data_IF_155325771316
#
_entry.id   IF_155325771316
#
_cell.length_a   1.000
_cell.length_b   1.000
_cell.length_c   1.000
_cell.angle_alpha   90.00
_cell.angle_beta   90.00
_cell.angle_gamma   90.00
#
_symmetry.space_group_name_H-M   'P 1'
#
loop_
_entity.id
_entity.type
_entity.pdbx_description
1 polymer ?
#
# COMPACT_ATOMS: atom_id res chain seq x y z
N UNK A 1 -9.45 -10.84 27.58
CA UNK A 1 -8.87 -9.69 27.54
C UNK A 1 -8.50 -9.34 28.86
N UNK A 2 -6.92 -9.04 28.71
CA UNK A 2 -6.50 -8.18 29.96
C UNK A 2 -7.12 -6.37 30.27
N UNK A 3 -7.04 -6.18 31.50
CA UNK A 3 -7.57 -4.98 31.73
C UNK A 3 -6.82 -3.84 31.24
N UNK A 4 -5.26 -4.36 31.00
CA UNK A 4 -4.47 -3.07 30.49
C UNK A 4 -5.15 -3.20 28.79
N UNK A 5 -5.64 -3.91 28.24
CA UNK A 5 -5.67 -3.84 26.49
C UNK A 5 -6.63 -3.41 26.50
N UNK A 6 -8.02 -3.62 27.46
CA UNK A 6 -9.38 -2.28 27.57
C UNK A 6 -8.49 -0.95 27.74
N UNK A 7 -7.97 -0.81 28.79
CA UNK A 7 -7.15 0.39 28.91
C UNK A 7 -6.55 1.40 27.93
N UNK A 8 -5.73 0.62 26.97
CA UNK A 8 -5.56 1.14 25.55
C UNK A 8 -6.15 0.99 24.58
N UNK A 9 -7.30 0.63 24.45
CA UNK A 9 -7.51 0.88 23.41
C UNK A 9 -8.90 1.98 23.83
N UNK A 10 -9.07 2.51 25.18
CA UNK A 10 -10.17 3.59 25.51
C UNK A 10 -9.11 4.31 25.07
N UNK A 11 -7.74 4.55 26.00
CA UNK A 11 -6.94 5.59 25.48
C UNK A 11 -7.11 6.23 24.00
N UNK A 12 -6.74 5.36 23.02
CA UNK A 12 -6.68 5.36 21.71
C UNK A 12 -8.14 5.87 21.17
N UNK A 13 -9.17 5.34 21.75
CA UNK A 13 -10.65 6.16 21.12
C UNK A 13 -10.64 7.66 22.04
N UNK A 14 -9.94 7.73 22.89
CA UNK A 14 -10.01 9.67 23.36
C UNK A 14 -9.36 10.26 22.35
N UNK A 15 -8.52 10.03 21.80
CA UNK A 15 -7.64 10.35 20.72
C UNK A 15 -8.51 10.78 19.04
N UNK A 16 -9.22 12.04 18.83
CA UNK A 16 -10.42 11.89 17.98
C UNK A 16 -9.61 11.76 16.78
N UNK A 17 -8.70 12.42 16.62
CA UNK A 17 -7.92 12.63 15.53
C UNK A 17 -7.45 11.12 14.55
N UNK A 18 -6.69 10.51 15.92
CA UNK A 18 -6.15 8.93 15.49
C UNK A 18 -7.25 8.08 15.37
N UNK A 19 -8.61 8.50 15.89
CA UNK A 19 -9.77 7.25 15.77
C UNK A 19 -10.36 7.69 13.88
N UNK A 20 -10.09 9.21 14.02
CA UNK A 20 -10.63 9.81 12.53
C UNK A 20 -9.94 9.39 11.25
N UNK A 21 -8.74 9.13 11.57
CA UNK A 21 -7.40 8.89 10.36
C UNK A 21 -7.82 7.09 10.53
N UNK A 22 -8.37 6.29 11.54
CA UNK A 22 -8.11 4.94 11.48
C UNK A 22 -9.44 4.75 10.31
N UNK A 23 -10.61 5.26 10.76
CA UNK A 23 -11.60 5.04 9.95
C UNK A 23 -11.71 5.71 8.86
N UNK A 24 -10.67 6.76 8.33
CA UNK A 24 -10.61 7.71 7.07
C UNK A 24 -9.27 6.30 5.98
N UNK A 25 -8.50 5.45 7.27
CA UNK A 25 -7.64 4.71 6.09
C UNK A 25 -8.34 3.48 6.09
N UNK A 26 -9.06 3.25 6.80
CA UNK A 26 -10.33 1.96 6.27
C UNK A 26 -11.20 2.27 5.04
N UNK A 27 -11.27 3.68 4.71
CA UNK A 27 -12.49 3.67 3.71
C UNK A 27 -11.87 4.15 2.58
N UNK A 28 -10.23 4.91 2.91
CA UNK A 28 -9.30 4.47 1.63
C UNK A 28 -8.89 3.40 1.11
N UNK A 29 -8.97 2.28 1.99
CA UNK A 29 -8.54 1.32 1.79
C UNK A 29 -9.90 0.21 1.12
N UNK A 30 -10.61 -0.07 1.63
CA UNK A 30 -12.07 0.00 1.11
C UNK A 30 -12.05 0.40 -0.31
N UNK A 31 -12.13 1.30 -0.70
CA UNK A 31 -13.09 1.81 -1.81
C UNK A 31 -11.38 1.52 -2.75
N UNK A 32 -10.18 1.74 -2.57
CA UNK A 32 -9.18 1.55 -3.53
C UNK A 32 -9.35 -0.35 -3.89
N UNK A 33 -9.87 -1.09 -2.77
CA UNK A 33 -9.47 -2.53 -2.51
C UNK A 33 -11.00 -2.92 -3.90
N UNK A 34 -12.14 -2.41 -4.01
CA UNK A 34 -13.40 -2.32 -4.09
C UNK A 34 -13.75 -1.67 -5.81
N UNK A 35 -11.99 -0.84 -5.70
CA UNK A 35 -11.89 -0.28 -7.62
C UNK A 35 -12.95 -0.69 -8.40
N UNK A 36 -12.69 -2.16 -8.47
CA UNK A 36 -13.38 -2.61 -10.01
C UNK A 36 -14.52 -2.49 -9.94
N UNK A 37 -15.34 -2.35 -8.80
CA UNK A 37 -16.91 -2.28 -8.70
C UNK A 37 -17.64 -1.02 -9.27
N UNK A 38 -16.94 0.54 -9.00
CA UNK A 38 -17.19 1.85 -9.22
C UNK A 38 -16.26 2.43 -10.07
N UNK A 39 -14.78 1.78 -10.62
CA UNK A 39 -13.92 2.87 -11.50
C UNK A 39 -13.17 1.57 -12.32
N UNK A 40 -14.35 1.54 -13.67
CA UNK A 40 -14.55 -0.10 -14.22
C UNK A 40 -14.86 0.75 -15.65
N UNK A 41 -14.05 0.35 -17.06
CA UNK A 41 -14.00 0.51 -18.29
C UNK A 41 -15.00 -0.69 -18.91
N UNK A 42 -15.46 -1.46 -18.21
CA UNK A 42 -16.16 -2.88 -18.56
C UNK A 42 -17.45 -2.80 -17.56
N UNK A 43 -18.66 -2.32 -18.15
CA UNK A 43 -20.01 -2.54 -17.68
C UNK A 43 -20.35 -3.60 -16.53
N UNK A 44 -20.81 -3.30 -15.43
CA UNK A 44 -20.88 -4.82 -14.19
C UNK A 44 -21.78 -5.44 -14.82
N UNK A 45 -22.89 -4.97 -15.69
CA UNK A 45 -24.11 -5.85 -16.18
C UNK A 45 -24.72 -4.88 -17.28
N UNK A 46 -24.86 -6.36 -18.63
CA UNK A 46 -25.15 -6.20 -19.76
C UNK A 46 -26.77 -7.26 -19.63
N UNK A 47 -28.02 -6.64 -20.45
CA UNK A 47 -29.00 -7.40 -20.68
C UNK A 47 -29.10 -7.32 -22.10
N UNK A 48 -29.12 -8.19 -23.21
CA UNK A 48 -29.42 -7.93 -24.29
C UNK A 48 -29.40 -9.34 -24.59
N UNK A 49 -30.30 -9.36 -25.84
CA UNK A 49 -31.10 -10.35 -26.52
C UNK A 49 -31.72 -11.29 -25.43
N UNK A 50 -32.26 -11.57 -24.49
CA UNK A 50 -32.74 -12.40 -23.39
C UNK A 50 -31.51 -13.10 -22.79
N UNK A 51 -30.26 -12.31 -22.55
CA UNK A 51 -29.15 -12.95 -21.56
C UNK A 51 -28.60 -12.09 -21.26
N UNK A 52 -28.25 -12.30 -19.79
CA UNK A 52 -27.35 -11.74 -18.62
C UNK A 52 -25.59 -11.76 -18.87
N UNK A 53 -25.17 -10.87 -18.86
CA UNK A 53 -23.69 -10.98 -19.25
C UNK A 53 -23.44 -9.78 -17.91
N UNK A 54 -22.05 -10.45 -17.37
CA UNK A 54 -21.08 -9.94 -16.12
C UNK A 54 -19.96 -9.76 -17.09
N UNK A 55 -19.59 -8.76 -17.97
CA UNK A 55 -18.03 -8.23 -18.38
C UNK A 55 -17.10 -8.02 -17.27
N UNK A 56 -17.83 -7.34 -16.22
CA UNK A 56 -16.41 -6.95 -15.42
C UNK A 56 -15.83 -8.95 -14.20
N UNK A 57 -16.73 -9.50 -14.67
CA UNK A 57 -16.14 -11.05 -13.85
C UNK A 57 -15.87 -12.11 -15.08
N UNK A 58 -16.21 -11.30 -16.34
CA UNK A 58 -15.76 -12.75 -17.58
C UNK A 58 -15.65 -11.81 -18.62
N UNK A 59 -14.68 -12.18 -19.28
CA UNK A 59 -14.41 -11.24 -20.77
C UNK A 59 -15.31 -12.35 -21.73
N UNK A 60 -15.86 -11.53 -22.48
CA UNK A 60 -16.47 -11.89 -23.30
C UNK A 60 -16.30 -11.43 -24.75
N UNK A 61 -16.22 -12.26 -25.99
CA UNK A 61 -15.41 -11.48 -27.08
C UNK A 61 -16.72 -10.77 -28.04
N UNK A 62 -16.59 -10.28 -28.87
CA UNK A 62 -17.55 -9.42 -29.60
C UNK A 62 -18.50 -9.92 -30.25
N UNK A 63 -18.19 -11.47 -30.63
CA UNK A 63 -18.92 -12.53 -31.22
C UNK A 63 -20.53 -12.75 -30.18
N UNK A 64 -20.22 -12.51 -29.10
CA UNK A 64 -21.02 -12.95 -28.13
C UNK A 64 -22.28 -12.23 -28.06
N UNK A 65 -21.53 -11.00 -28.71
CA UNK A 65 -23.18 -9.44 -28.66
C UNK A 65 -23.16 -9.52 -30.41
N UNK A 66 -22.77 -10.24 -31.37
CA UNK A 66 -23.16 -10.01 -32.84
C UNK A 66 -22.41 -9.63 -33.76
N UNK A 67 -20.76 -9.69 -33.21
CA UNK A 67 -20.03 -8.61 -33.79
C UNK A 67 -19.04 -9.77 -34.82
N UNK A 68 -17.91 -9.56 -35.61
CA UNK A 68 -17.19 -10.19 -36.10
C UNK A 68 -15.87 -11.01 -35.21
N UNK A 69 -15.75 -10.31 -34.04
CA UNK A 69 -13.99 -10.79 -33.52
C UNK A 69 -14.85 -11.47 -32.36
N UNK A 70 -13.28 -12.51 -32.86
CA UNK A 70 -13.34 -13.28 -31.35
C UNK A 70 -12.50 -13.11 -30.17
N UNK A 71 -11.67 -11.55 -30.30
CA UNK A 71 -11.15 -11.19 -29.56
C UNK A 71 -11.98 -10.56 -28.17
N UNK A 72 -11.60 -9.94 -27.28
CA UNK A 72 -12.23 -9.46 -26.14
C UNK A 72 -13.10 -8.38 -26.83
N UNK A 73 -14.32 -7.99 -25.95
CA UNK A 73 -15.24 -6.97 -26.39
C UNK A 73 -14.25 -5.25 -26.00
N UNK A 74 -14.01 -4.46 -26.97
CA UNK A 74 -13.78 -2.98 -26.24
C UNK A 74 -15.00 -2.50 -26.30
N UNK A 75 -16.06 -2.35 -24.74
CA UNK A 75 -17.24 -1.66 -24.36
C UNK A 75 -16.84 0.12 -24.61
N UNK A 76 -15.69 0.48 -25.27
CA UNK A 76 -15.67 1.90 -25.07
C UNK A 76 -16.01 2.67 -26.86
N UNK A 77 -15.83 1.17 -27.16
CA UNK A 77 -15.72 1.33 -29.13
C UNK A 77 -17.06 2.06 -29.50
N UNK A 78 -16.93 3.08 -30.28
CA UNK A 78 -18.36 3.58 -31.09
C UNK A 78 -19.31 2.27 -31.40
N UNK A 79 -18.62 1.64 -32.27
CA UNK A 79 -19.45 0.30 -33.16
C UNK A 79 -19.69 -0.54 -32.10
N UNK A 80 -19.49 -0.75 -30.78
CA UNK A 80 -19.75 -1.79 -30.31
C UNK A 80 -20.84 -1.02 -29.31
N UNK A 81 -20.61 -0.03 -28.84
CA UNK A 81 -21.82 0.84 -28.01
C UNK A 81 -23.38 1.04 -28.86
N UNK A 82 -22.81 2.15 -30.02
CA UNK A 82 -24.12 1.82 -31.39
C UNK A 82 -24.73 1.27 -32.00
N UNK A 83 -23.84 -0.06 -32.14
CA UNK A 83 -24.15 -0.76 -33.19
C UNK A 83 -24.90 -2.01 -32.41
N UNK A 84 -23.40 -2.95 -31.42
CA UNK A 84 -24.10 -4.42 -31.07
C UNK A 84 -24.80 -4.44 -29.87
N UNK A 85 -24.59 -2.92 -29.07
CA UNK A 85 -25.22 -2.90 -27.84
C UNK A 85 -26.14 -1.83 -27.59
N UNK A 86 -26.65 -1.41 -28.90
CA UNK A 86 -27.82 -0.24 -28.96
C UNK A 86 -29.32 -0.48 -28.40
N UNK A 87 -29.39 -1.46 -28.45
CA UNK A 87 -30.84 -2.27 -27.63
C UNK A 87 -30.49 -2.60 -26.38
N UNK A 88 -29.26 -2.92 -25.61
CA UNK A 88 -28.94 -3.37 -24.50
C UNK A 88 -29.40 -2.58 -23.61
N UNK A 89 -29.76 -3.15 -22.65
CA UNK A 89 -29.50 -2.35 -21.11
C UNK A 89 -28.09 -2.80 -20.30
N UNK A 90 -27.68 -1.44 -20.24
CA UNK A 90 -26.58 -1.76 -19.56
C UNK A 90 -26.01 -0.88 -18.18
N UNK A 91 -25.71 -1.21 -17.24
CA UNK A 91 -25.01 -0.36 -15.98
C UNK A 91 -23.76 -0.64 -15.66
N UNK A 92 -22.99 0.94 -16.52
CA UNK A 92 -21.68 0.56 -16.29
C UNK A 92 -21.16 1.10 -14.54
N UNK A 93 -20.19 1.48 -14.22
CA UNK A 93 -19.44 1.42 -13.15
C UNK A 93 -19.68 3.20 -12.88
N UNK A 94 -19.44 3.89 -12.01
CA UNK A 94 -19.88 5.06 -11.60
C UNK A 94 -18.72 6.16 -12.25
N UNK A 95 -17.46 5.09 -12.42
CA UNK A 95 -16.50 6.02 -13.20
C UNK A 95 -16.08 5.23 -14.33
N UNK A 96 -16.37 5.14 -15.54
CA UNK A 96 -16.55 4.19 -16.42
C UNK A 96 -15.35 3.83 -17.33
N UNK A 97 -14.18 4.10 -16.52
CA UNK A 97 -12.72 4.67 -17.32
C UNK A 97 -11.66 3.09 -16.08
N UNK A 98 -10.82 2.86 -16.63
CA UNK A 98 -9.84 2.27 -15.93
C UNK A 98 -8.81 2.58 -16.11
N UNK A 99 -7.61 2.77 -15.14
CA UNK A 99 -6.25 3.03 -14.68
C UNK A 99 -5.58 3.27 -16.12
N UNK A 100 -5.65 2.08 -17.48
CA UNK A 100 -5.32 1.94 -18.19
C UNK A 100 -5.79 2.83 -19.48
N UNK A 101 -7.10 2.79 -19.24
CA UNK A 101 -8.14 3.43 -21.04
C UNK A 101 -7.86 4.40 -21.08
N UNK A 102 -7.45 4.83 -22.34
CA UNK A 102 -6.93 6.13 -23.23
C UNK A 102 -7.88 6.27 -23.62
N UNK A 103 -8.48 7.92 -23.52
CA UNK A 103 -9.71 8.36 -23.93
C UNK A 103 -9.62 9.56 -25.79
N UNK A 104 -9.92 8.41 -26.30
CA UNK A 104 -10.15 9.12 -27.69
C UNK A 104 -11.14 9.82 -28.38
N UNK A 105 -12.08 10.41 -26.93
CA UNK A 105 -12.85 11.66 -27.54
C UNK A 105 -12.62 12.90 -26.75
N UNK A 106 -11.45 13.38 -26.60
CA UNK A 106 -10.87 14.66 -25.63
C UNK A 106 -11.57 15.47 -26.43
N UNK A 107 -12.09 16.95 -25.78
CA UNK A 107 -12.26 17.96 -26.22
C UNK A 107 -10.88 18.78 -26.70
N UNK A 108 -10.08 18.34 -26.03
CA UNK A 108 -8.26 19.23 -26.21
C UNK A 108 -7.37 17.81 -26.31
N UNK A 109 -5.96 18.22 -26.45
CA UNK A 109 -5.21 18.13 -26.55
C UNK A 109 -4.97 17.50 -24.84
N UNK A 110 -4.47 16.19 -24.17
CA UNK A 110 -4.24 15.58 -23.26
C UNK A 110 -2.49 16.28 -22.91
N UNK A 111 -2.43 16.81 -21.72
CA UNK A 111 -3.66 16.61 -19.97
C UNK A 111 -4.67 17.46 -20.46
N UNK A 112 -6.04 17.29 -19.92
CA UNK A 112 -7.26 17.97 -20.00
C UNK A 112 -7.34 18.76 -18.62
N UNK A 113 -7.59 19.77 -18.32
CA UNK A 113 -8.39 20.28 -16.88
C UNK A 113 -9.40 19.32 -16.17
N UNK A 114 -9.52 19.29 -15.17
CA UNK A 114 -11.21 19.12 -14.77
C UNK A 114 -12.10 19.44 -14.80
N UNK A 115 -13.13 18.31 -15.26
CA UNK A 115 -14.29 18.49 -16.16
C UNK A 115 -15.37 17.85 -15.44
N UNK A 116 -16.47 17.69 -15.82
CA UNK A 116 -17.87 17.24 -15.18
C UNK A 116 -17.69 15.69 -15.78
N UNK A 117 -16.94 15.24 -16.99
CA UNK A 117 -16.49 14.07 -17.81
C UNK A 117 -15.48 13.58 -16.83
N UNK A 118 -14.60 14.75 -16.48
CA UNK A 118 -13.03 13.90 -15.71
C UNK A 118 -12.92 15.12 -14.87
N UNK A 119 -13.45 14.32 -13.63
CA UNK A 119 -13.55 14.79 -12.29
C UNK A 119 -12.29 15.67 -11.55
N UNK A 120 -10.54 15.10 -12.06
CA UNK A 120 -9.91 15.73 -11.71
C UNK A 120 -9.10 15.57 -13.05
N UNK A 121 -9.67 15.88 -13.96
CA UNK A 121 -9.00 15.64 -15.54
C UNK A 121 -8.34 14.29 -15.79
N UNK A 122 -7.42 14.73 -17.18
CA UNK A 122 -6.50 13.40 -17.75
C UNK A 122 -5.20 13.58 -17.44
N UNK A 123 -4.55 12.51 -17.54
CA UNK A 123 -2.71 12.80 -17.41
C UNK A 123 -2.59 13.14 -18.89
N UNK A 124 -1.48 12.85 -19.25
CA UNK A 124 -0.45 13.00 -20.23
C UNK A 124 -0.39 12.11 -21.37
N UNK A 125 -0.92 10.96 -21.50
CA UNK A 125 -1.63 9.71 -21.97
C UNK A 125 -3.11 9.51 -22.17
N UNK A 126 -3.87 10.49 -21.65
CA UNK A 126 -5.31 11.25 -22.12
C UNK A 126 -6.31 9.85 -20.86
N UNK A 127 -5.60 9.51 -19.80
CA UNK A 127 -6.23 8.70 -19.15
C UNK A 127 -7.10 9.22 -17.60
N UNK A 128 -7.70 8.79 -17.83
CA UNK A 128 -8.54 9.59 -16.20
C UNK A 128 -7.82 9.83 -15.19
N UNK A 129 -7.58 10.74 -14.29
CA UNK A 129 -6.67 11.11 -13.28
C UNK A 129 -7.52 10.49 -12.04
N UNK A 130 -8.54 10.52 -11.97
CA UNK A 130 -9.28 10.00 -10.69
C UNK A 130 -9.38 8.08 -10.98
N UNK A 131 -9.31 7.75 -11.86
CA UNK A 131 -9.04 6.48 -12.13
C UNK A 131 -8.07 5.96 -11.73
N UNK A 132 -6.90 6.93 -12.17
CA UNK A 132 -5.26 6.28 -12.00
C UNK A 132 -4.89 6.86 -10.22
N UNK A 133 -5.57 7.17 -9.75
CA UNK A 133 -5.28 7.68 -8.45
C UNK A 133 -6.13 6.77 -7.30
N UNK A 134 -7.50 6.48 -7.65
CA UNK A 134 -8.04 4.97 -6.68
C UNK A 134 -7.27 3.74 -7.35
N UNK A 135 -6.81 3.33 -8.00
CA UNK A 135 -5.95 2.25 -8.13
C UNK A 135 -4.47 2.60 -7.74
N UNK A 136 -3.82 3.50 -7.97
CA UNK A 136 -2.47 4.24 -7.29
C UNK A 136 -2.88 4.01 -6.00
N UNK A 137 -3.94 4.20 -5.18
CA UNK A 137 -3.93 4.06 -3.33
C UNK A 137 -3.85 2.01 -3.58
N UNK A 138 -5.03 1.68 -4.48
CA UNK A 138 -4.62 0.24 -4.45
C UNK A 138 -3.42 -0.13 -4.27
N UNK A 139 -2.42 -0.02 -5.00
CA UNK A 139 -1.34 -0.61 -5.11
C UNK A 139 -0.33 -0.26 -4.25
N UNK A 140 -0.41 0.98 -3.73
CA UNK A 140 -0.10 1.62 -2.63
C UNK A 140 0.05 0.99 -1.35
N UNK A 141 -1.40 0.72 -0.81
CA UNK A 141 -1.74 0.48 0.14
C UNK A 141 -1.63 -1.33 0.28
N UNK A 142 -1.49 -1.83 -0.30
CA UNK A 142 -1.53 -3.07 -0.73
C UNK A 142 0.23 -3.84 -0.53
N UNK A 143 0.73 -2.56 -1.35
CA UNK A 143 2.88 -3.09 -0.96
C UNK A 143 3.20 -2.19 0.45
N UNK A 144 2.31 -1.27 1.18
CA UNK A 144 2.55 -0.80 2.25
C UNK A 144 2.29 -1.66 3.51
N UNK A 145 1.16 -2.37 3.51
CA UNK A 145 0.43 -3.71 4.41
C UNK A 145 1.35 -4.51 3.92
N UNK A 146 2.17 -5.43 2.70
CA UNK A 146 2.73 -6.67 2.63
C UNK A 146 4.12 -6.28 2.80
N UNK A 147 4.76 -5.05 2.70
CA UNK A 147 6.39 -4.93 3.19
C UNK A 147 6.48 -4.78 4.42
N UNK A 148 5.38 -4.15 5.38
CA UNK A 148 5.27 -3.78 6.71
C UNK A 148 4.60 -5.21 7.35
N UNK A 149 3.70 -6.07 7.10
CA UNK A 149 3.88 -7.18 7.15
C UNK A 149 5.19 -8.48 7.50
N UNK A 150 5.85 -8.57 6.25
CA UNK A 150 6.94 -9.18 5.84
C UNK A 150 8.50 -8.37 6.66
N UNK A 151 8.26 -6.93 7.18
CA UNK A 151 9.53 -6.08 7.86
C UNK A 151 9.32 -6.36 8.96
N UNK A 152 8.22 -6.41 9.48
CA UNK A 152 7.85 -6.83 11.16
C UNK A 152 8.46 -8.69 11.05
N UNK A 153 7.52 -9.11 10.57
CA UNK A 153 8.01 -10.44 10.97
C UNK A 153 9.15 -10.99 11.08
N UNK A 154 10.19 -10.37 10.12
CA UNK A 154 11.58 -10.54 10.03
C UNK A 154 12.38 -10.03 10.81
N UNK A 155 11.97 -8.38 11.09
CA UNK A 155 12.51 -7.75 12.08
C UNK A 155 12.59 -8.06 13.44
N UNK A 156 11.03 -8.32 13.87
CA UNK A 156 11.08 -8.98 15.43
C UNK A 156 11.74 -10.37 15.18
N UNK A 157 11.92 -11.01 14.06
CA UNK A 157 12.48 -12.39 14.58
C UNK A 157 13.91 -12.50 14.92
N UNK A 158 14.60 -11.83 14.02
CA UNK A 158 15.85 -11.28 14.02
C UNK A 158 16.06 -10.30 15.10
N UNK A 159 15.37 -9.57 15.88
CA UNK A 159 15.75 -8.82 16.65
C UNK A 159 15.60 -9.02 17.93
N UNK A 160 14.54 -9.97 18.20
CA UNK A 160 14.00 -11.26 19.51
C UNK A 160 15.46 -11.85 19.51
N UNK A 161 15.70 -12.32 18.73
CA UNK A 161 16.99 -13.64 18.73
C UNK A 161 18.26 -12.72 18.61
N UNK A 162 18.65 -11.97 18.44
CA UNK A 162 19.69 -11.26 18.64
C UNK A 162 19.68 -10.50 20.29
N UNK A 163 18.59 -10.03 20.58
CA UNK A 163 18.83 -9.29 21.94
C UNK A 163 18.67 -10.07 23.37
N UNK A 164 18.18 -11.01 22.70
CA UNK A 164 17.96 -12.58 23.84
C UNK A 164 18.66 -13.19 23.76
N UNK A 165 19.81 -13.40 22.68
CA UNK A 165 20.87 -14.19 23.27
C UNK A 165 22.24 -13.60 23.45
N UNK A 166 22.46 -12.40 23.07
CA UNK A 166 23.23 -11.07 23.54
C UNK A 166 24.72 -11.53 22.99
N UNK A 167 25.65 -10.78 23.12
CA UNK A 167 27.17 -11.55 23.51
C UNK A 167 27.73 -11.45 22.03
N UNK A 168 28.27 -12.74 21.52
CA UNK A 168 28.69 -13.01 19.99
C UNK A 168 27.31 -12.94 19.17
N UNK A 169 25.91 -13.47 19.33
CA UNK A 169 25.35 -13.60 17.98
C UNK A 169 24.86 -12.03 17.86
N UNK A 170 24.71 -11.31 19.09
CA UNK A 170 24.26 -10.12 18.68
C UNK A 170 24.94 -9.55 18.01
N UNK A 171 26.99 -9.34 18.57
CA UNK A 171 27.71 -8.49 17.90
C UNK A 171 27.70 -9.42 16.46
N UNK A 172 27.85 -10.38 16.17
CA UNK A 172 27.62 -10.56 14.74
C UNK A 172 26.54 -10.19 13.85
N UNK A 173 25.51 -9.94 14.21
CA UNK A 173 24.03 -10.12 13.50
C UNK A 173 24.47 -8.81 13.47
N UNK A 174 24.80 -7.77 14.06
CA UNK A 174 24.94 -6.16 14.20
C UNK A 174 25.82 -5.77 13.29
N UNK A 175 26.98 -6.61 12.95
CA UNK A 175 28.01 -6.25 11.81
C UNK A 175 27.35 -6.76 10.62
N UNK A 176 26.78 -7.80 10.26
CA UNK A 176 26.28 -8.48 8.95
C UNK A 176 25.08 -7.02 8.86
N UNK A 177 24.14 -6.51 9.54
CA UNK A 177 23.51 -5.72 9.21
C UNK A 177 23.73 -4.20 9.29
N UNK A 178 25.34 -4.12 9.47
CA UNK A 178 25.87 -2.97 9.05
C UNK A 178 26.45 -3.05 7.70
N UNK A 179 27.01 -4.10 7.20
CA UNK A 179 27.61 -4.28 6.32
C UNK A 179 26.11 -4.03 5.23
N UNK A 180 25.62 -4.84 5.39
CA UNK A 180 24.15 -4.89 4.45
C UNK A 180 23.53 -3.47 4.26
N UNK A 181 23.54 -2.71 5.54
CA UNK A 181 23.36 -1.28 5.31
C UNK A 181 23.72 -0.49 4.50
N UNK A 182 25.25 -0.40 4.20
CA UNK A 182 26.04 0.03 3.25
C UNK A 182 25.62 0.11 1.44
N UNK A 183 25.24 -1.24 1.57
CA UNK A 183 24.46 -1.73 0.06
C UNK A 183 23.51 -0.28 -0.46
N UNK A 184 23.60 1.07 -1.35
CA UNK A 184 22.77 1.82 -1.61
C UNK A 184 22.06 1.31 -2.65
N UNK A 185 20.55 1.16 -1.69
CA UNK A 185 19.30 0.16 -2.63
C UNK A 185 19.21 1.06 -3.75
N UNK A 186 19.31 2.13 -3.79
CA UNK A 186 18.78 2.76 -5.35
C UNK A 186 19.62 2.34 -6.34
N UNK A 187 20.81 1.49 -6.24
CA UNK A 187 21.91 1.42 -7.34
C UNK A 187 21.72 -0.01 -7.54
N UNK A 188 21.08 -1.23 -6.33
CA UNK A 188 20.98 -2.40 -6.44
C UNK A 188 19.48 -1.96 -7.25
N UNK A 189 18.66 -1.34 -6.72
CA UNK A 189 17.11 -1.63 -8.49
C UNK A 189 17.92 -1.23 -9.10
N UNK A 190 18.26 -0.25 -9.95
CA UNK A 190 18.44 -0.02 -11.33
C UNK A 190 19.50 -0.95 -11.82
N UNK A 191 20.40 -1.55 -11.14
CA UNK A 191 21.37 -2.80 -11.50
C UNK A 191 19.76 -3.90 -11.83
N UNK A 192 18.69 -4.40 -10.91
CA UNK A 192 17.95 -5.36 -11.37
C UNK A 192 17.11 -5.10 -12.59
N UNK A 193 16.34 -3.59 -12.27
CA UNK A 193 15.43 -3.45 -12.96
C UNK A 193 15.94 -3.17 -14.88
N UNK A 194 17.26 -2.81 -14.64
CA UNK A 194 17.75 -2.89 -16.19
C UNK A 194 17.82 -4.67 -17.09
N UNK A 195 18.16 -5.59 -16.04
CA UNK A 195 18.41 -7.00 -16.27
C UNK A 195 16.74 -7.99 -16.65
N UNK A 196 15.68 -7.02 -15.40
CA UNK A 196 14.56 -7.94 -15.54
C UNK A 196 13.32 -7.05 -16.03
N UNK A 197 12.05 -7.28 -16.50
CA UNK A 197 11.06 -6.42 -16.17
C UNK A 197 10.53 -5.95 -14.90
N UNK A 198 10.78 -5.01 -14.30
CA UNK A 198 9.99 -4.59 -12.65
C UNK A 198 8.75 -5.28 -12.88
N UNK A 199 8.52 -5.48 -11.33
CA UNK A 199 7.06 -6.02 -11.50
C UNK A 199 6.78 -5.93 -9.97
N UNK A 200 5.23 -5.74 -9.57
CA UNK A 200 5.57 -5.58 -7.69
C UNK A 200 6.03 -6.78 -7.62
N UNK A 201 6.12 -7.63 -7.16
CA UNK A 201 6.63 -8.50 -6.35
C UNK A 201 8.46 -8.20 -6.10
N UNK A 202 9.20 -7.77 -7.57
CA UNK A 202 10.12 -7.78 -7.42
C UNK A 202 10.75 -7.16 -6.56
N UNK A 203 9.62 -5.66 -6.76
CA UNK A 203 10.27 -4.02 -6.27
C UNK A 203 10.06 -4.48 -4.74
N UNK A 204 8.37 -5.48 -4.43
CA UNK A 204 8.54 -5.64 -2.73
C UNK A 204 9.65 -6.53 -2.08
N UNK A 205 10.49 -7.38 -3.05
CA UNK A 205 10.98 -8.33 -2.45
C UNK A 205 12.47 -7.32 -2.23
N UNK A 206 12.71 -6.40 -3.37
CA UNK A 206 13.96 -5.21 -3.36
C UNK A 206 14.55 -5.08 -1.50
N UNK A 207 13.06 -4.19 -1.90
CA UNK A 207 12.69 -3.25 -0.85
C UNK A 207 12.65 -3.64 0.82
N UNK A 208 12.22 -4.80 0.48
CA UNK A 208 11.82 -6.10 1.95
C UNK A 208 13.28 -5.97 2.49
N UNK A 209 14.50 -6.59 1.33
CA UNK A 209 16.09 -7.12 2.06
C UNK A 209 16.58 -5.42 2.91
N UNK A 210 15.99 -4.56 2.63
CA UNK A 210 16.40 -3.34 3.70
C UNK A 210 15.81 -3.30 4.68
N UNK A 211 14.05 -3.21 4.81
CA UNK A 211 13.28 -2.18 5.26
C UNK A 211 13.01 -3.12 6.66
N UNK A 212 13.36 -4.30 7.13
CA UNK A 212 13.12 -4.85 7.69
C UNK A 212 14.12 -4.63 9.50
N UNK A 213 15.54 -3.59 9.14
CA UNK A 213 16.54 -3.69 9.90
C UNK A 213 16.38 -2.20 10.73
N UNK A 214 15.58 -1.63 10.35
CA UNK A 214 14.61 -0.74 11.03
C UNK A 214 14.40 -1.44 13.06
N UNK A 215 13.29 -1.75 11.94
CA UNK A 215 13.04 -2.87 13.52
C UNK A 215 13.62 -3.67 14.24
N UNK A 216 14.25 -4.13 13.31
CA UNK A 216 15.02 -5.58 14.02
C UNK A 216 15.69 -4.50 15.16
N UNK A 217 15.91 -3.39 15.14
CA UNK A 217 17.06 -2.65 16.19
C UNK A 217 16.19 -2.57 17.53
N UNK A 218 14.35 -1.88 17.05
CA UNK A 218 13.72 -1.61 18.06
C UNK A 218 13.66 -2.43 18.82
N UNK A 219 13.60 -3.67 18.04
CA UNK A 219 12.87 -5.19 19.28
C UNK A 219 14.12 -5.57 19.98
N UNK A 220 15.01 -5.73 19.27
CA UNK A 220 16.65 -6.22 19.94
C UNK A 220 17.02 -5.51 20.93
N UNK A 221 16.92 -3.52 21.35
CA UNK A 221 16.60 -2.94 22.20
C UNK A 221 15.52 -3.69 23.29
N UNK A 222 14.87 -3.90 22.86
CA UNK A 222 13.90 -4.00 24.00
C UNK A 222 13.83 -5.71 24.76
N UNK A 223 14.93 -6.29 24.05
CA UNK A 223 14.89 -7.52 24.22
C UNK A 223 16.31 -7.99 25.27
N UNK A 224 17.03 -6.56 24.68
CA UNK A 224 18.71 -6.28 25.59
C UNK A 224 17.99 -6.15 27.17
N UNK A 225 17.00 -4.63 27.47
CA UNK A 225 16.58 -4.89 28.09
C UNK A 225 15.73 -5.81 29.02
N UNK A 226 14.86 -6.60 28.68
CA UNK A 226 13.42 -7.71 28.82
C UNK A 226 14.78 -8.53 29.81
N UNK A 227 15.64 -9.51 28.61
CA UNK A 227 16.27 -10.25 29.23
C UNK A 227 16.88 -10.46 30.58
N UNK A 228 17.60 -8.86 31.50
CA UNK A 228 17.91 -8.36 32.52
C UNK A 228 17.10 -8.05 33.57
N UNK A 229 15.71 -8.25 33.25
CA UNK A 229 14.42 -8.20 34.23
C UNK A 229 14.57 -8.80 34.78
N UNK A 230 14.18 -8.98 36.19
CA UNK A 230 13.42 -10.14 37.44
C UNK A 230 12.66 -11.34 37.25
N UNK A 231 11.52 -10.88 36.50
CA UNK A 231 10.48 -11.88 35.68
C UNK A 231 11.40 -12.97 34.72
N UNK A 232 12.64 -12.47 33.71
CA UNK A 232 13.24 -13.19 32.82
C UNK A 232 14.03 -14.02 33.88
N UNK A 233 14.93 -13.72 34.65
CA UNK A 233 16.12 -14.24 35.29
C UNK A 233 14.80 -15.40 36.26
N UNK A 234 13.99 -15.05 37.05
CA UNK A 234 13.03 -15.51 37.74
C UNK A 234 13.03 -17.13 36.67
N UNK A 235 12.18 -16.49 35.21
CA UNK A 235 11.98 -17.71 34.71
C UNK A 235 12.92 -18.46 34.58
N UNK A 236 14.07 -18.51 34.66
CA UNK A 236 15.45 -18.97 33.75
C UNK A 236 15.74 -19.77 34.93
N UNK A 237 16.00 -18.96 36.17
CA UNK A 237 16.10 -20.08 37.74
C UNK A 237 15.20 -21.08 37.67
N UNK A 238 13.91 -21.26 37.07
CA UNK A 238 12.79 -21.96 37.21
C UNK A 238 12.89 -23.31 36.28
N UNK A 239 14.14 -22.78 35.57
CA UNK A 239 14.20 -24.27 34.27
C UNK A 239 13.86 -23.63 33.27
N UNK A 240 12.55 -22.99 32.59
CA UNK A 240 12.03 -22.73 31.44
C UNK A 240 12.35 -22.46 30.73
N UNK A 241 12.55 -23.06 29.44
CA UNK A 241 12.69 -23.10 28.01
C UNK A 241 13.18 -22.04 27.27
N UNK A 242 14.15 -21.34 26.82
CA UNK A 242 14.68 -20.16 26.05
C UNK A 242 13.67 -20.10 25.08
N UNK A 243 12.98 -20.77 24.44
CA UNK A 243 11.86 -20.56 23.08
C UNK A 243 10.49 -19.94 24.01
N UNK A 244 10.28 -20.51 24.88
CA UNK A 244 9.26 -20.13 26.11
C UNK A 244 9.67 -18.72 26.74
N UNK A 245 10.68 -18.78 27.33
CA UNK A 245 11.12 -17.31 27.58
C UNK A 245 10.65 -16.09 26.78
N UNK A 246 10.87 -16.53 25.34
CA UNK A 246 11.16 -15.59 24.29
C UNK A 246 9.29 -15.41 23.86
N UNK A 247 9.22 -16.21 24.08
CA UNK A 247 7.54 -16.20 23.06
C UNK A 247 6.36 -15.60 24.33
N UNK A 248 6.92 -16.13 25.44
CA UNK A 248 5.42 -15.86 26.39
C UNK A 248 5.79 -14.95 27.79
N UNK A 249 6.95 -14.44 27.44
CA UNK A 249 7.79 -13.60 28.91
C UNK A 249 8.04 -12.54 28.81
N UNK A 250 8.74 -12.54 27.22
CA UNK A 250 9.56 -11.33 26.69
C UNK A 250 8.73 -10.36 25.80
N UNK A 251 8.51 -11.58 24.62
CA UNK A 251 7.84 -11.19 22.69
C UNK A 251 6.65 -10.24 23.14
N UNK A 252 5.76 -10.80 24.13
CA UNK A 252 4.29 -9.55 24.61
C UNK A 252 5.03 -8.40 25.00
N UNK A 253 5.69 -8.07 26.14
CA UNK A 253 6.19 -6.68 26.09
C UNK A 253 6.79 -5.94 25.56
N UNK A 254 7.77 -6.65 24.30
CA UNK A 254 8.89 -5.82 23.04
C UNK A 254 7.91 -5.27 22.03
N UNK A 255 6.42 -6.10 21.89
CA UNK A 255 5.37 -6.17 20.89
C UNK A 255 4.87 -4.67 21.13
N UNK A 256 5.18 -4.48 22.49
CA UNK A 256 4.48 -2.82 22.55
C UNK A 256 5.36 -2.32 21.70
N UNK A 257 6.48 -1.82 21.73
CA UNK A 257 7.26 -0.92 20.63
C UNK A 257 7.27 -1.08 19.30
N UNK A 258 7.40 -2.59 18.88
CA UNK A 258 6.75 -2.86 17.97
C UNK A 258 5.64 -2.47 17.75
N UNK A 259 4.53 -2.36 17.49
CA UNK A 259 2.95 -1.95 17.40
C UNK A 259 2.78 0.00 17.10
N UNK A 260 3.78 0.20 18.10
CA UNK A 260 3.69 1.85 18.18
C UNK A 260 4.91 2.06 16.60
N UNK A 261 5.83 1.49 16.33
CA UNK A 261 6.36 1.45 14.98
C UNK A 261 5.45 1.31 14.17
N UNK A 262 4.85 0.53 13.52
CA UNK A 262 3.96 -0.07 12.69
C UNK A 262 3.53 0.86 11.44
N UNK A 263 2.99 1.84 12.00
CA UNK A 263 2.45 2.84 11.16
C UNK A 263 2.93 3.37 10.42
N UNK A 264 4.14 3.96 11.16
CA UNK A 264 5.39 4.58 10.50
C UNK A 264 6.29 3.82 9.51
N UNK A 265 6.24 2.86 10.07
CA UNK A 265 7.23 1.73 8.81
C UNK A 265 6.21 1.82 7.70
N UNK A 266 4.99 1.50 7.91
CA UNK A 266 3.85 1.42 6.44
C UNK A 266 3.84 3.25 5.93
N UNK A 267 4.03 4.07 6.59
CA UNK A 267 3.96 5.16 6.07
C UNK A 267 5.07 5.48 4.58
N UNK A 268 6.42 4.87 5.51
CA UNK A 268 7.96 4.73 4.93
C UNK A 268 7.83 3.96 3.80
N UNK A 269 7.29 2.46 3.89
CA UNK A 269 7.07 1.99 3.10
C UNK A 269 6.22 2.36 1.75
N UNK A 270 5.51 3.32 1.94
CA UNK A 270 4.58 3.83 0.95
C UNK A 270 5.35 5.02 0.19
N UNK A 271 5.84 5.74 1.06
CA UNK A 271 7.00 6.96 0.39
C UNK A 271 8.03 6.23 -0.40
N UNK A 272 8.65 5.66 0.31
CA UNK A 272 9.65 4.23 -0.55
C UNK A 272 9.03 4.04 -2.30
N UNK A 273 7.88 3.56 -2.04
CA UNK A 273 7.16 2.64 -3.35
C UNK A 273 7.15 4.20 -4.34
N UNK A 274 6.41 5.33 -3.77
CA UNK A 274 6.29 6.81 -4.34
C UNK A 274 7.42 7.42 -5.27
N UNK A 275 8.52 6.89 -4.26
CA UNK A 275 9.79 7.89 -4.79
C UNK A 275 10.29 6.93 -6.13
N UNK A 276 10.80 5.43 -5.80
CA UNK A 276 10.85 4.75 -6.65
C UNK A 276 9.92 4.65 -8.23
N UNK A 277 8.60 5.23 -7.99
CA UNK A 277 7.94 5.19 -9.08
C UNK A 277 8.04 6.38 -9.77
N UNK A 278 8.37 7.80 -9.31
CA UNK A 278 9.08 8.64 -9.29
C UNK A 278 10.40 8.86 -10.14
N UNK A 279 10.98 7.86 -9.78
CA UNK A 279 12.34 7.96 -10.41
C UNK A 279 12.16 6.98 -11.38
N UNK A 280 10.84 6.36 -11.81
CA UNK A 280 11.36 5.52 -12.81
C UNK A 280 11.76 4.12 -12.60
N UNK A 281 12.16 3.98 -11.44
CA UNK A 281 12.34 2.50 -10.69
C UNK A 281 11.51 1.69 -10.33
N UNK A 282 10.51 1.70 -10.30
CA UNK A 282 9.45 1.37 -9.42
C UNK A 282 8.49 0.53 -10.48
N UNK A 283 7.31 0.41 -10.58
CA UNK A 283 6.09 0.07 -11.30
C UNK A 283 6.32 -0.37 -12.54
N UNK A 284 5.71 -1.02 -13.64
CA UNK A 284 5.80 -1.22 -15.00
C UNK A 284 5.29 0.18 -14.98
N UNK A 285 5.82 1.28 -16.58
CA UNK A 285 5.02 2.16 -17.23
C UNK A 285 3.58 1.94 -17.33
N UNK A 286 2.81 2.60 -17.57
CA UNK A 286 1.39 2.59 -17.50
C UNK A 286 0.53 1.70 -16.22
N UNK A 287 1.77 1.42 -14.96
CA UNK A 287 0.47 0.54 -14.19
C UNK A 287 0.46 2.31 -13.26
N UNK A 288 -0.72 2.06 -12.66
CA UNK A 288 -1.74 2.31 -10.93
C UNK A 288 -0.46 2.90 -10.66
N UNK A 289 -0.10 4.11 -10.40
CA UNK A 289 0.90 4.64 -9.32
C UNK A 289 0.88 5.92 -9.52
N UNK A 290 1.24 6.44 -7.63
CA UNK A 290 1.06 7.73 -7.31
C UNK A 290 2.19 8.31 -7.74
N UNK A 291 3.64 7.39 -7.69
CA UNK A 291 4.70 8.61 -8.09
C UNK A 291 4.65 8.82 -9.68
N UNK A 292 4.01 8.37 -10.03
CA UNK A 292 4.03 8.40 -12.01
C UNK A 292 3.40 9.12 -11.95
N UNK A 293 2.07 9.72 -11.23
CA UNK A 293 1.33 10.77 -11.17
C UNK A 293 2.54 12.35 -10.66
N UNK A 294 3.05 12.11 -9.79
CA UNK A 294 4.06 13.61 -9.37
C UNK A 294 4.95 13.78 -10.24
N UNK A 295 5.60 12.54 -11.59
CA UNK A 295 6.24 12.89 -12.27
C UNK A 295 5.68 12.95 -13.38
N UNK A 296 4.26 12.86 -14.24
CA UNK A 296 4.35 13.22 -15.37
C UNK A 296 3.38 14.93 -14.56
N UNK A 297 3.18 15.28 -13.64
CA UNK A 297 2.50 16.41 -12.80
C UNK A 297 4.41 17.72 -12.75
N UNK A 298 4.83 16.99 -12.53
CA UNK A 298 6.43 17.93 -13.10
C UNK A 298 7.01 18.13 -14.39
N UNK A 299 6.47 17.11 -15.16
CA UNK A 299 6.90 17.50 -16.98
C UNK A 299 5.89 18.21 -17.23
N UNK A 300 4.94 18.23 -16.58
CA UNK A 300 3.28 18.91 -17.03
C UNK A 300 3.30 20.21 -16.47
N UNK A 301 4.23 21.19 -16.13
CA UNK A 301 3.89 22.73 -15.11
C UNK A 301 2.46 22.99 -16.00
N UNK A 302 2.41 23.19 -16.97
CA UNK A 302 1.13 24.15 -17.70
C UNK A 302 -0.29 23.51 -17.47
N UNK A 303 -0.19 22.71 -16.41
CA UNK A 303 -1.08 21.62 -15.99
C UNK A 303 -0.90 21.38 -14.53
N UNK A 304 -1.18 22.13 -13.71
CA UNK A 304 -1.15 21.92 -12.02
C UNK A 304 -1.83 21.18 -11.89
N UNK A 305 -2.85 20.55 -12.23
CA UNK A 305 -3.79 19.39 -11.38
C UNK A 305 -3.30 18.00 -11.25
N UNK A 306 -2.74 17.86 -12.02
CA UNK A 306 -1.41 16.64 -12.14
C UNK A 306 -1.08 16.45 -10.44
N UNK A 307 0.20 17.60 -10.45
CA UNK A 307 1.20 18.27 -9.23
C UNK A 307 0.37 18.12 -8.11
N UNK A 308 -0.88 18.79 -8.33
CA UNK A 308 -1.63 19.11 -7.01
C UNK A 308 -2.71 17.82 -6.54
N UNK A 309 -2.98 17.20 -7.24
CA UNK A 309 -3.80 15.97 -7.39
C UNK A 309 -2.81 14.84 -6.57
N UNK A 310 -1.83 14.56 -7.01
CA UNK A 310 -0.58 13.30 -6.95
C UNK A 310 -0.12 13.85 -5.20
N UNK A 311 -0.26 14.98 -5.28
CA UNK A 311 0.56 15.64 -4.03
C UNK A 311 -0.58 15.56 -3.15
N UNK A 312 -1.49 16.09 -3.11
CA UNK A 312 -2.75 16.32 -2.02
C UNK A 312 -2.99 14.73 -1.22
N UNK A 313 -3.34 13.79 -2.53
CA UNK A 313 -3.27 12.24 -2.09
C UNK A 313 -2.34 11.87 -1.44
N UNK A 314 -0.82 11.92 -2.05
CA UNK A 314 0.29 10.78 -0.88
C UNK A 314 -0.03 11.56 0.09
N UNK A 315 0.03 13.23 0.55
CA UNK A 315 0.07 14.41 1.77
C UNK A 315 -1.12 13.73 2.49
N UNK A 316 -1.81 13.56 2.55
CA UNK A 316 -3.64 12.76 3.12
C UNK A 316 -2.71 11.64 3.22
N UNK A 317 -2.75 10.37 2.32
CA UNK A 317 -2.33 9.19 3.01
C UNK A 317 -1.27 9.17 4.22
N UNK A 318 -0.18 9.83 3.55
CA UNK A 318 1.04 9.47 4.98
C UNK A 318 0.55 10.45 5.88
N UNK A 319 -0.07 11.65 6.01
CA UNK A 319 -1.11 12.24 7.16
C UNK A 319 -1.38 11.06 8.03
N UNK A 320 -2.65 10.19 7.44
CA UNK A 320 -3.62 9.82 7.98
C UNK A 320 -2.75 8.69 8.56
N UNK A 321 -1.52 7.66 8.21
CA UNK A 321 -1.12 6.70 8.88
C UNK A 321 0.31 7.58 9.76
N UNK A 322 0.59 8.52 10.04
CA UNK A 322 1.19 9.16 11.48
C UNK A 322 0.34 9.51 12.25
N UNK A 323 -1.11 10.31 11.54
CA UNK A 323 -2.04 10.18 12.97
C UNK A 323 -2.42 9.10 13.74
N UNK A 324 -2.04 8.16 12.74
CA UNK A 324 -2.60 6.82 13.15
C UNK A 324 -1.31 6.30 14.33
N UNK A 325 -0.42 6.55 13.79
CA UNK A 325 0.86 6.03 15.14
C UNK A 325 1.03 6.50 16.14
N UNK A 326 0.70 8.04 16.17
CA UNK A 326 1.05 8.95 17.30
C UNK A 326 0.20 8.49 18.00
N UNK A 327 -1.10 7.97 17.77
CA UNK A 327 -2.19 7.71 18.76
C UNK A 327 -2.40 6.66 19.55
N UNK A 328 -1.20 5.48 18.66
CA UNK A 328 -1.10 4.50 19.09
C UNK A 328 0.16 4.24 20.08
N UNK A 329 0.66 5.48 19.64
CA UNK A 329 1.59 5.76 20.63
C UNK A 329 1.72 5.91 21.88
N UNK A 330 0.62 7.01 22.19
CA UNK A 330 0.03 7.79 23.03
C UNK A 330 -0.77 6.59 23.89
N UNK A 331 -1.48 5.62 23.03
CA UNK A 331 -2.69 4.88 24.00
C UNK A 331 -1.49 3.92 24.78
N UNK A 332 -0.40 3.83 24.30
CA UNK A 332 0.94 2.57 24.68
C UNK A 332 1.96 3.45 25.57
N UNK A 333 1.74 4.82 25.89
CA UNK A 333 2.78 5.67 26.36
C UNK A 333 2.12 5.28 28.18
N UNK A 334 3.11 4.40 29.08
CA UNK A 334 2.67 4.46 30.62
C UNK A 334 2.09 5.95 31.35
N UNK A 335 2.58 7.12 30.91
CA UNK A 335 2.56 8.15 31.64
C UNK A 335 1.22 8.86 31.01
N UNK A 336 0.43 8.23 30.10
CA UNK A 336 -1.31 8.61 29.87
C UNK A 336 -1.90 7.89 30.42
N UNK A 337 -2.18 6.79 31.39
CA UNK A 337 -2.71 5.79 31.99
C UNK A 337 -2.98 5.85 33.18
N UNK A 338 -2.30 7.15 33.41
CA UNK A 338 -2.76 7.64 35.16
C UNK A 338 -3.58 8.89 35.33
#
# INVERSE_FOLDING_TARGET
MSSLFKMRILSFKKNKRAVFSLYLFIALLALSLLAPLWVNDRPLFIYNDNKAYFPMFKNYAEVEFGGDFFTPTDYNDPYVKNTLLKDAFIIHALIPYSYDTIIMDLDSPAPTPPSFKHLLGTDDQARDVLARLVYGYRVSLVFGILLTLFSVLIGVSLGAFQGYYGGLIDLVGQRLSEIWSTIPMLFLLIVISSAFNSNFWIILFLVLLFSWMGLSQVVRTEFLKARNMDYTKAARALGVNNLKIIFYHVLPNALVATITYVPFLMAASISTLVSLDFLGFGMPIGSASLGELVNQGKDNLTTPHLAIVAFVAISLLLSVLVFIGEGVRDAFNANMLK
#
